data_IF_650344282571
#
_entry.id   IF_650344282571
#
_cell.length_a   1.000
_cell.length_b   1.000
_cell.length_c   1.000
_cell.angle_alpha   90.00
_cell.angle_beta   90.00
_cell.angle_gamma   90.00
#
_symmetry.space_group_name_H-M   'P 1'
#
loop_
_entity.id
_entity.type
_entity.pdbx_description
1 polymer ?
#
# COMPACT_ATOMS: atom_id res chain seq x y z
N UNK A 1 -24.46 -22.19 3.38
CA UNK A 1 -23.36 -22.24 3.16
C UNK A 1 -22.07 -23.16 4.00
N UNK A 2 -21.23 -23.79 4.05
CA UNK A 2 -20.39 -24.82 4.92
C UNK A 2 -19.13 -24.63 5.47
N UNK A 3 -18.64 -25.04 6.28
CA UNK A 3 -17.41 -24.41 6.81
C UNK A 3 -16.61 -24.82 6.00
N UNK A 4 -15.28 -23.97 5.80
CA UNK A 4 -14.28 -23.30 5.51
C UNK A 4 -12.80 -24.21 5.76
N UNK A 5 -13.18 -24.98 6.91
CA UNK A 5 -11.92 -25.92 6.86
C UNK A 5 -12.06 -27.19 6.34
N UNK A 6 -11.08 -27.70 5.65
CA UNK A 6 -10.62 -28.54 4.68
C UNK A 6 -11.63 -30.22 5.25
N UNK A 7 -12.74 -31.03 5.13
CA UNK A 7 -13.49 -32.36 5.35
C UNK A 7 -14.27 -31.66 6.57
N UNK A 8 -14.82 -30.50 6.95
CA UNK A 8 -15.57 -30.33 7.94
C UNK A 8 -17.41 -29.78 6.94
N UNK A 9 -17.92 -30.86 7.02
CA UNK A 9 -19.10 -30.78 6.58
C UNK A 9 -20.39 -30.16 7.44
N UNK A 10 -20.00 -29.16 9.08
CA UNK A 10 -20.95 -28.86 9.51
C UNK A 10 -21.00 -27.15 8.80
N UNK A 11 -22.43 -26.67 9.14
CA UNK A 11 -23.03 -25.02 8.47
C UNK A 11 -22.09 -24.00 9.02
N UNK A 12 -21.81 -22.89 8.08
CA UNK A 12 -20.74 -22.06 8.18
C UNK A 12 -21.99 -21.13 9.59
N UNK A 13 -21.59 -20.70 10.75
CA UNK A 13 -22.02 -19.51 11.69
C UNK A 13 -21.52 -18.33 11.30
N UNK A 14 -19.92 -18.29 11.39
CA UNK A 14 -19.78 -16.92 11.01
C UNK A 14 -18.16 -16.62 10.34
N UNK A 15 -18.13 -16.06 10.11
CA UNK A 15 -16.61 -15.75 9.10
C UNK A 15 -15.64 -16.66 8.15
N UNK A 16 -16.94 -17.96 7.72
CA UNK A 16 -16.19 -19.33 6.77
C UNK A 16 -16.41 -20.30 7.92
N UNK A 17 -16.78 -19.90 9.22
CA UNK A 17 -16.34 -21.17 9.90
C UNK A 17 -17.98 -21.57 10.45
N UNK A 18 -17.68 -22.93 10.95
CA UNK A 18 -18.51 -23.40 12.19
C UNK A 18 -18.45 -23.23 13.12
N UNK A 19 -19.66 -23.26 14.16
CA UNK A 19 -19.44 -22.92 15.62
C UNK A 19 -18.42 -23.29 16.81
N UNK A 20 -17.96 -24.36 15.96
CA UNK A 20 -17.06 -25.26 16.94
C UNK A 20 -15.59 -24.59 15.89
N UNK A 21 -15.38 -24.29 14.74
CA UNK A 21 -13.81 -23.76 14.17
C UNK A 21 -14.53 -22.67 14.83
N UNK A 22 -15.43 -21.76 14.53
CA UNK A 22 -14.88 -20.13 14.92
C UNK A 22 -14.78 -20.19 16.43
N UNK A 23 -15.12 -21.08 17.45
CA UNK A 23 -15.00 -20.78 18.34
C UNK A 23 -13.34 -21.29 19.01
N UNK A 24 -12.97 -22.26 18.40
CA UNK A 24 -11.54 -22.41 17.98
C UNK A 24 -10.65 -21.18 17.81
N UNK A 25 -11.07 -20.32 16.40
CA UNK A 25 -10.15 -19.52 16.33
C UNK A 25 -10.35 -18.21 17.11
N UNK A 26 -11.80 -18.02 17.39
CA UNK A 26 -11.81 -16.99 18.46
C UNK A 26 -10.94 -17.01 19.91
N UNK A 27 -11.01 -18.32 20.09
CA UNK A 27 -9.71 -18.87 21.41
C UNK A 27 -8.31 -18.89 21.11
N UNK A 28 -7.91 -19.52 19.99
CA UNK A 28 -6.57 -19.34 20.43
C UNK A 28 -6.14 -19.69 18.41
N UNK A 29 -6.88 -18.60 18.07
CA UNK A 29 -6.35 -18.13 16.60
C UNK A 29 -5.89 -18.90 15.64
N UNK A 30 -6.44 -20.20 15.63
CA UNK A 30 -6.43 -21.40 15.27
C UNK A 30 -7.41 -22.17 14.69
N UNK A 31 -7.75 -22.26 13.95
CA UNK A 31 -9.35 -23.38 13.42
C UNK A 31 -9.29 -24.65 13.46
N UNK A 32 -7.83 -24.88 13.23
CA UNK A 32 -7.10 -26.48 13.77
C UNK A 32 -6.37 -26.88 14.48
N UNK A 33 -6.75 -25.62 15.98
CA UNK A 33 -6.49 -26.20 17.40
C UNK A 33 -6.64 -27.17 17.37
N UNK A 34 -5.96 -27.99 18.00
CA UNK A 34 -5.88 -29.12 19.01
C UNK A 34 -4.57 -28.93 20.33
N UNK A 35 -5.43 -29.18 21.21
CA UNK A 35 -4.52 -29.37 22.43
C UNK A 35 -3.32 -30.10 22.31
N UNK A 36 -2.26 -29.07 22.04
CA UNK A 36 -0.36 -29.83 22.30
C UNK A 36 -0.58 -30.50 23.59
N UNK A 37 -0.61 -31.27 23.68
CA UNK A 37 0.34 -32.23 25.21
C UNK A 37 0.98 -31.32 25.97
N UNK A 38 1.17 -31.15 26.90
CA UNK A 38 1.72 -30.16 27.74
C UNK A 38 3.38 -30.24 28.31
N UNK A 39 3.97 -30.70 26.95
CA UNK A 39 4.92 -30.84 27.09
C UNK A 39 5.92 -29.33 26.31
N UNK A 40 4.96 -28.65 25.70
CA UNK A 40 5.32 -27.56 24.65
C UNK A 40 4.56 -25.99 25.18
N UNK A 41 4.09 -26.18 26.52
CA UNK A 41 3.98 -24.99 26.99
C UNK A 41 4.98 -24.34 27.21
N UNK A 42 5.09 -23.11 27.05
CA UNK A 42 6.40 -22.27 27.31
C UNK A 42 6.09 -21.69 28.55
N UNK A 43 7.32 -21.93 29.38
CA UNK A 43 7.21 -21.59 30.67
C UNK A 43 7.53 -19.89 30.87
N UNK A 44 7.76 -18.92 30.06
CA UNK A 44 8.02 -18.02 30.09
C UNK A 44 7.64 -17.09 28.87
N UNK A 45 6.97 -15.51 29.12
CA UNK A 45 6.55 -15.18 27.91
C UNK A 45 7.78 -15.05 26.81
N UNK A 46 7.01 -14.78 25.54
CA UNK A 46 8.03 -15.56 24.14
C UNK A 46 8.41 -13.78 23.28
N UNK A 47 8.54 -12.70 23.93
CA UNK A 47 8.87 -11.45 23.58
C UNK A 47 10.49 -11.38 24.29
N UNK A 48 10.97 -11.21 23.63
CA UNK A 48 12.72 -10.87 23.74
C UNK A 48 12.73 -9.69 24.96
N UNK A 49 13.55 -10.01 25.62
CA UNK A 49 13.53 -9.01 27.53
C UNK A 49 12.18 -9.42 28.16
N UNK A 50 11.18 -10.80 27.81
CA UNK A 50 10.46 -10.42 28.97
C UNK A 50 10.45 -11.93 29.76
N UNK A 51 11.12 -11.76 30.56
CA UNK A 51 11.13 -13.16 32.07
C UNK A 51 10.07 -13.36 32.50
N UNK A 52 8.90 -12.49 32.23
CA UNK A 52 7.61 -12.72 32.99
C UNK A 52 6.52 -14.54 32.49
N UNK A 53 6.21 -14.73 33.34
CA UNK A 53 5.58 -16.16 33.31
C UNK A 53 4.58 -15.78 31.78
N UNK A 54 4.26 -17.08 30.98
CA UNK A 54 3.68 -17.40 29.84
C UNK A 54 2.33 -17.55 30.58
N UNK A 55 1.08 -16.72 30.25
CA UNK A 55 -0.19 -16.64 30.34
C UNK A 55 -0.97 -17.43 29.17
N UNK A 56 -0.89 -16.91 28.30
CA UNK A 56 -1.39 -17.49 26.78
C UNK A 56 -1.09 -17.27 25.45
N UNK A 57 -1.34 -17.81 24.14
CA UNK A 57 -0.50 -17.86 23.01
C UNK A 57 1.09 -17.71 22.79
N UNK A 58 1.96 -17.66 23.88
CA UNK A 58 3.05 -17.98 24.35
C UNK A 58 3.56 -16.22 25.13
N UNK A 59 2.47 -15.35 25.38
CA UNK A 59 2.85 -14.59 25.95
C UNK A 59 2.27 -14.10 27.25
N UNK A 60 2.67 -13.15 28.19
CA UNK A 60 2.53 -12.84 29.39
C UNK A 60 0.85 -12.35 29.74
N UNK A 61 0.60 -12.38 30.47
CA UNK A 61 -1.02 -11.76 30.93
C UNK A 61 -1.10 -10.37 30.31
N UNK A 62 0.05 -9.36 30.72
CA UNK A 62 0.04 -7.95 29.69
C UNK A 62 0.16 -8.11 28.11
N UNK A 63 1.07 -9.06 27.38
CA UNK A 63 1.70 -9.38 25.90
C UNK A 63 0.12 -10.02 25.10
N UNK A 64 -0.21 -10.53 26.35
CA UNK A 64 -1.68 -11.28 26.09
C UNK A 64 -3.02 -10.49 25.93
N UNK A 65 -2.79 -9.40 26.39
CA UNK A 65 -3.67 -8.26 26.50
C UNK A 65 -3.75 -7.51 25.41
N UNK A 66 -2.33 -6.89 25.46
CA UNK A 66 -1.92 -6.08 24.25
C UNK A 66 -2.41 -6.61 23.00
N UNK A 67 -1.56 -7.88 22.61
CA UNK A 67 -2.24 -8.26 21.34
C UNK A 67 -3.47 -8.44 21.22
N UNK A 68 -4.54 -8.95 22.29
CA UNK A 68 -6.02 -9.45 21.77
C UNK A 68 -6.57 -8.08 21.29
N UNK A 69 -5.99 -6.65 22.17
CA UNK A 69 -6.66 -5.09 22.07
C UNK A 69 -6.47 -4.82 20.51
N UNK A 70 -5.13 -5.15 20.11
CA UNK A 70 -4.34 -3.98 18.97
C UNK A 70 -3.69 -4.74 17.97
N UNK A 71 -3.52 -6.24 18.44
CA UNK A 71 -2.56 -7.17 17.26
C UNK A 71 -1.40 -7.15 17.29
N UNK A 72 -1.00 -6.23 17.98
CA UNK A 72 1.02 -6.42 19.08
C UNK A 72 0.76 -6.43 20.40
N UNK A 73 1.39 -7.75 20.79
CA UNK A 73 1.58 -7.89 22.12
C UNK A 73 3.14 -6.86 22.30
N UNK A 74 3.75 -6.15 21.57
CA UNK A 74 4.93 -5.21 22.22
C UNK A 74 4.25 -4.05 22.56
N UNK A 75 2.79 -4.51 21.85
CA UNK A 75 2.03 -2.60 22.28
C UNK A 75 1.33 -1.94 23.45
N UNK A 76 2.57 -0.95 23.54
CA UNK A 76 2.44 -0.13 24.97
C UNK A 76 1.20 0.76 24.84
N UNK A 77 0.82 0.64 25.69
CA UNK A 77 -0.68 1.45 26.05
C UNK A 77 0.16 2.57 27.00
N UNK A 78 0.97 3.17 26.80
CA UNK A 78 1.27 4.46 27.25
C UNK A 78 -0.14 5.28 27.80
N UNK A 79 -0.33 5.94 28.73
CA UNK A 79 -1.25 6.63 29.75
C UNK A 79 -2.18 7.17 28.49
N UNK A 80 -3.50 7.74 28.88
CA UNK A 80 -4.58 7.84 28.76
C UNK A 80 -4.39 9.54 27.75
N UNK A 81 -3.43 9.84 28.16
CA UNK A 81 -3.17 11.22 27.29
C UNK A 81 -3.08 11.34 25.68
N UNK A 82 -3.41 10.63 24.82
CA UNK A 82 -3.14 10.45 23.28
C UNK A 82 -3.93 10.01 22.69
N UNK A 83 -4.14 10.15 21.22
CA UNK A 83 -5.11 9.68 20.42
C UNK A 83 -3.94 9.55 18.93
N UNK A 84 -4.62 8.61 18.13
CA UNK A 84 -4.23 8.35 16.87
C UNK A 84 -4.77 9.70 15.96
N UNK A 85 -4.17 9.93 15.18
CA UNK A 85 -4.43 11.28 14.17
C UNK A 85 -5.42 10.42 13.12
N UNK A 86 -5.86 11.42 11.57
CA UNK A 86 -6.84 11.01 10.77
C UNK A 86 -5.34 10.45 9.72
N UNK A 87 -3.59 10.76 10.18
CA UNK A 87 -2.73 10.02 9.13
C UNK A 87 -2.39 8.87 10.00
N UNK A 88 -2.96 8.30 11.12
CA UNK A 88 -2.29 7.05 11.55
C UNK A 88 -1.38 7.13 12.93
N UNK A 89 -1.01 8.25 12.75
CA UNK A 89 0.24 8.53 13.98
C UNK A 89 -0.44 8.88 15.67
N UNK A 90 0.12 8.22 16.26
CA UNK A 90 -0.04 8.30 17.74
C UNK A 90 0.64 9.88 18.00
N UNK A 91 -0.49 10.59 18.69
CA UNK A 91 -0.02 11.55 19.06
C UNK A 91 -0.17 12.34 20.82
N UNK A 92 0.57 13.19 21.17
CA UNK A 92 0.34 12.80 22.67
C UNK A 92 0.31 14.76 23.20
N UNK A 93 -0.22 14.79 24.06
CA UNK A 93 -0.26 16.03 25.04
C UNK A 93 1.38 16.54 25.69
N UNK A 94 2.12 17.10 25.16
CA UNK A 94 3.39 17.53 26.04
C UNK A 94 3.57 18.57 26.23
N UNK A 95 3.27 19.18 27.66
CA UNK A 95 3.41 20.34 27.97
C UNK A 95 2.17 21.76 27.36
N UNK A 96 1.53 21.26 26.89
CA UNK A 96 0.44 22.36 26.32
C UNK A 96 0.17 21.90 24.87
N UNK A 97 1.37 21.43 24.44
CA UNK A 97 1.45 21.09 22.73
C UNK A 97 1.41 19.90 22.69
N UNK A 98 0.12 19.46 21.08
CA UNK A 98 0.31 18.45 20.48
C UNK A 98 1.65 17.90 19.86
N UNK A 99 2.14 16.88 20.20
CA UNK A 99 3.53 16.27 19.39
C UNK A 99 3.04 14.85 18.93
N UNK A 100 3.42 14.54 18.21
CA UNK A 100 3.88 12.93 17.50
C UNK A 100 4.99 12.14 18.42
N UNK A 101 4.32 11.12 19.18
CA UNK A 101 5.19 10.22 19.50
C UNK A 101 6.26 9.85 19.33
N UNK A 102 6.53 9.10 18.18
CA UNK A 102 7.57 9.11 17.42
C UNK A 102 8.88 10.12 17.16
N UNK A 103 8.19 11.59 17.42
CA UNK A 103 9.31 12.62 17.08
C UNK A 103 9.85 12.78 18.96
N UNK A 104 8.80 12.47 19.89
CA UNK A 104 9.17 12.41 21.28
C UNK A 104 10.38 11.80 21.88
N UNK A 105 9.91 10.39 21.17
CA UNK A 105 10.75 9.30 21.27
C UNK A 105 12.50 9.44 20.93
N UNK A 106 12.68 10.00 19.25
CA UNK A 106 13.79 10.23 19.01
C UNK A 106 14.57 11.29 19.62
N UNK A 107 13.72 12.00 19.73
CA UNK A 107 14.12 13.79 20.79
C UNK A 107 14.65 13.36 22.32
N UNK A 108 14.24 12.15 23.31
CA UNK A 108 14.21 11.31 24.06
C UNK A 108 15.90 11.01 23.54
N UNK A 109 15.73 9.95 22.93
CA UNK A 109 17.52 9.01 22.21
C UNK A 109 18.49 10.17 22.00
N UNK A 110 18.26 11.24 21.41
CA UNK A 110 18.83 12.01 21.32
C UNK A 110 19.32 12.92 21.98
N UNK A 111 18.94 13.60 23.12
CA UNK A 111 18.88 14.51 24.36
C UNK A 111 18.80 15.67 23.95
N UNK A 112 18.08 16.06 22.58
CA UNK A 112 17.99 17.17 22.38
C UNK A 112 16.24 17.41 21.27
N UNK A 113 16.08 18.28 21.39
CA UNK A 113 14.70 18.90 20.38
C UNK A 113 15.30 18.49 18.92
N UNK A 114 14.21 18.10 18.39
CA UNK A 114 14.09 17.79 16.64
C UNK A 114 13.88 19.14 16.06
N UNK A 115 15.03 19.70 15.16
CA UNK A 115 14.34 20.60 14.36
C UNK A 115 13.54 20.73 13.37
N UNK A 116 12.36 21.24 12.25
CA UNK A 116 11.90 21.24 11.95
C UNK A 116 12.24 20.38 10.52
N UNK A 117 13.05 20.46 10.03
CA UNK A 117 13.64 19.98 8.74
C UNK A 117 14.23 18.33 9.01
N UNK A 118 14.17 17.99 10.34
CA UNK A 118 14.25 16.55 10.69
C UNK A 118 13.00 15.44 10.47
N UNK A 119 13.31 14.73 9.99
CA UNK A 119 12.01 13.75 9.94
C UNK A 119 12.53 12.37 10.29
N UNK A 120 11.34 12.06 11.48
CA UNK A 120 11.62 10.49 11.56
C UNK A 120 10.90 9.21 10.78
N UNK A 121 11.51 8.56 10.24
CA UNK A 121 11.54 7.61 9.38
C UNK A 121 10.89 6.45 10.89
N UNK A 122 9.95 5.51 10.02
CA UNK A 122 9.47 3.98 10.90
C UNK A 122 9.71 2.62 9.78
N UNK A 123 11.21 1.95 9.93
CA UNK A 123 11.94 0.92 8.98
C UNK A 123 10.97 -0.05 8.72
N UNK A 124 9.79 -0.41 9.66
CA UNK A 124 8.91 -1.54 8.88
C UNK A 124 7.45 -0.97 8.26
N UNK A 125 7.60 0.70 8.05
CA UNK A 125 6.46 1.11 7.76
C UNK A 125 4.98 1.17 8.35
N UNK A 126 4.91 0.54 9.85
CA UNK A 126 4.08 0.78 11.25
C UNK A 126 4.36 2.24 11.55
N UNK A 127 3.22 3.12 11.55
CA UNK A 127 3.51 3.99 12.21
C UNK A 127 2.96 3.94 13.77
N UNK A 128 2.62 3.18 14.18
CA UNK A 128 2.61 2.91 15.45
C UNK A 128 3.49 2.43 16.29
N UNK A 129 4.35 1.72 15.54
CA UNK A 129 5.58 0.57 16.09
C UNK A 129 6.52 2.10 16.13
N UNK A 130 6.69 2.93 17.39
CA UNK A 130 7.16 3.71 17.84
C UNK A 130 8.48 3.16 18.90
N UNK A 131 9.00 2.40 19.02
CA UNK A 131 10.46 1.46 19.50
C UNK A 131 11.06 2.23 19.31
N UNK A 132 12.26 2.49 20.12
CA UNK A 132 13.37 3.31 19.57
C UNK A 132 14.36 3.00 18.52
N UNK A 133 14.17 1.65 18.36
CA UNK A 133 14.90 0.94 17.25
C UNK A 133 14.59 0.80 15.53
N UNK A 134 13.48 0.63 16.02
CA UNK A 134 12.49 1.11 14.63
C UNK A 134 12.23 2.33 14.45
N UNK A 135 13.03 3.28 14.68
CA UNK A 135 12.80 4.98 14.54
C UNK A 135 14.00 5.53 13.95
N UNK A 136 14.63 5.45 12.59
CA UNK A 136 15.77 6.40 12.17
C UNK A 136 15.46 7.97 11.54
N UNK A 137 16.31 8.70 12.24
CA UNK A 137 16.40 10.05 11.72
C UNK A 137 16.85 10.31 10.00
N UNK A 138 15.99 10.91 9.81
CA UNK A 138 16.63 11.39 8.20
C UNK A 138 16.20 12.80 7.77
N UNK A 139 15.70 13.48 6.78
CA UNK A 139 15.54 14.29 6.06
C UNK A 139 14.45 14.76 5.35
N UNK A 140 14.16 15.86 4.52
CA UNK A 140 13.36 15.80 3.60
C UNK A 140 13.49 15.18 2.01
N UNK A 141 15.23 15.18 1.94
CA UNK A 141 15.19 15.38 0.72
C UNK A 141 15.55 13.33 0.53
N UNK A 142 16.01 12.82 1.69
CA UNK A 142 16.52 11.22 1.68
C UNK A 142 15.03 10.60 2.26
N UNK A 143 14.14 11.06 2.91
CA UNK A 143 13.12 10.33 3.53
C UNK A 143 12.42 9.40 2.12
N UNK A 144 12.09 10.07 1.17
CA UNK A 144 11.53 9.34 -0.06
C UNK A 144 12.35 8.18 -0.62
N UNK A 145 13.75 7.66 -0.19
CA UNK A 145 14.39 6.52 -0.27
C UNK A 145 14.17 5.39 0.08
N UNK A 146 13.39 5.41 1.18
CA UNK A 146 13.11 4.31 1.92
C UNK A 146 11.46 3.98 1.39
N UNK A 147 11.06 5.08 0.71
CA UNK A 147 9.68 4.19 -0.07
C UNK A 147 9.62 4.23 -1.27
N UNK A 148 10.99 4.13 -1.50
CA UNK A 148 11.03 3.99 -3.56
C UNK A 148 11.20 2.23 -3.62
N UNK A 149 10.00 1.52 -3.89
CA UNK A 149 9.98 0.48 -3.92
C UNK A 149 10.26 0.59 -5.83
N UNK A 150 11.14 0.18 -6.28
CA UNK A 150 11.76 -0.19 -7.99
C UNK A 150 10.77 -0.98 -8.05
N UNK A 151 9.72 -0.35 -8.38
CA UNK A 151 8.65 -1.63 -9.04
C UNK A 151 8.76 -0.86 -10.88
N UNK A 152 8.89 -1.79 -11.17
CA UNK A 152 8.68 -1.67 -13.23
C UNK A 152 7.27 -1.97 -13.77
N UNK A 153 7.38 -1.46 -14.60
CA UNK A 153 6.27 -1.97 -15.74
C UNK A 153 5.94 -3.07 -15.96
N UNK A 154 4.86 -3.92 -16.00
CA UNK A 154 4.94 -5.40 -15.88
C UNK A 154 5.20 -5.66 -17.70
N UNK A 155 4.98 -4.99 -18.22
CA UNK A 155 4.92 -5.35 -19.96
C UNK A 155 6.63 -5.65 -20.20
N UNK A 156 6.99 -6.74 -20.62
CA UNK A 156 8.03 -7.28 -20.54
C UNK A 156 9.95 -6.53 -21.88
N UNK A 157 9.00 -5.59 -22.22
CA UNK A 157 9.87 -4.60 -22.66
C UNK A 157 9.68 -3.63 -22.65
N UNK A 158 9.57 -3.12 -21.28
CA UNK A 158 9.42 -1.82 -20.86
C UNK A 158 9.54 -1.87 -19.47
N UNK A 159 11.05 -0.81 -19.37
CA UNK A 159 11.71 -1.03 -18.04
C UNK A 159 11.44 0.70 -17.60
N UNK A 160 10.46 1.09 -17.96
CA UNK A 160 10.00 2.68 -17.04
C UNK A 160 9.17 2.00 -15.62
N UNK A 161 9.37 3.31 -15.32
CA UNK A 161 8.53 2.97 -13.85
C UNK A 161 6.81 2.86 -13.18
N UNK A 162 6.84 2.20 -12.70
CA UNK A 162 5.54 1.96 -12.50
C UNK A 162 4.54 2.59 -11.87
N UNK A 163 3.20 3.30 -12.79
CA UNK A 163 2.64 4.47 -11.86
C UNK A 163 1.59 3.96 -11.61
N UNK A 164 0.78 2.98 -11.96
CA UNK A 164 -0.53 2.46 -11.58
C UNK A 164 -1.22 1.20 -12.34
N UNK A 165 -1.73 0.01 -11.64
CA UNK A 165 -2.12 -1.10 -12.47
C UNK A 165 -0.87 -2.02 -12.97
N UNK A 166 0.20 -2.34 -12.63
CA UNK A 166 1.08 -2.87 -12.74
C UNK A 166 2.24 -1.76 -13.87
N UNK A 167 1.71 -1.15 -14.13
CA UNK A 167 1.78 0.03 -15.76
C UNK A 167 2.70 0.72 -15.43
N UNK A 168 3.29 1.36 -16.54
CA UNK A 168 4.43 2.73 -16.13
C UNK A 168 2.85 3.57 -16.63
N UNK A 169 3.21 5.45 -16.99
CA UNK A 169 2.06 5.93 -16.92
C UNK A 169 1.73 5.98 -18.49
N UNK A 170 2.71 5.73 -19.22
CA UNK A 170 2.18 5.65 -20.42
C UNK A 170 1.29 4.61 -20.97
N UNK A 171 2.02 3.28 -20.38
CA UNK A 171 0.61 2.26 -20.70
C UNK A 171 -0.37 1.99 -19.64
N UNK A 172 -0.33 2.78 -18.63
CA UNK A 172 -1.65 2.86 -18.32
C UNK A 172 -3.02 3.80 -18.72
N UNK A 173 -1.88 4.97 -19.45
CA UNK A 173 -3.17 6.00 -20.13
C UNK A 173 -3.53 4.99 -21.32
N UNK A 174 -2.64 4.39 -21.90
CA UNK A 174 -3.44 3.44 -23.04
C UNK A 174 -4.34 2.77 -22.84
N UNK A 175 -3.90 1.70 -21.61
CA UNK A 175 -5.11 0.62 -21.32
C UNK A 175 -6.45 1.69 -20.30
N UNK A 176 -6.07 2.66 -19.85
CA UNK A 176 -7.71 3.49 -19.37
C UNK A 176 -7.94 3.63 -20.21
N UNK A 177 -7.71 4.55 -21.69
CA UNK A 177 -8.53 4.85 -23.18
C UNK A 177 -9.11 3.58 -23.69
N UNK A 178 -8.29 2.72 -23.91
CA UNK A 178 -8.23 1.52 -24.99
C UNK A 178 -8.75 -0.05 -24.70
N UNK A 179 -8.20 -0.09 -22.76
CA UNK A 179 -8.44 -1.26 -22.42
C UNK A 179 -7.37 -1.84 -22.96
N UNK A 180 -5.83 -1.87 -23.46
CA UNK A 180 -5.07 -2.32 -24.22
C UNK A 180 -3.58 -1.36 -23.85
N UNK A 181 -2.77 -1.76 -22.94
CA UNK A 181 -1.42 -1.49 -22.70
C UNK A 181 -0.52 -0.81 -23.45
N UNK A 182 -0.82 -2.03 -24.53
CA UNK A 182 -0.14 -1.80 -25.88
C UNK A 182 -0.38 -1.08 -26.98
N UNK A 183 -1.63 -0.54 -27.01
CA UNK A 183 -2.43 0.20 -28.06
C UNK A 183 -1.59 0.77 -28.58
N UNK A 184 -1.44 1.14 -29.77
CA UNK A 184 -0.76 1.91 -30.87
C UNK A 184 -1.79 2.41 -32.10
N UNK A 185 -1.34 3.67 -31.55
CA UNK A 185 -2.48 4.74 -32.85
C UNK A 185 -1.87 4.39 -34.06
N UNK A 186 -2.87 3.91 -35.40
CA UNK A 186 -2.56 3.47 -36.53
C UNK A 186 -2.84 5.46 -36.85
N UNK A 187 -1.06 5.62 -37.74
CA UNK A 187 -1.17 6.44 -38.60
C UNK A 187 -2.14 6.91 -39.55
N UNK A 188 -3.04 7.79 -39.52
CA UNK A 188 -3.95 8.16 -40.84
C UNK A 188 -2.62 8.81 -41.93
N UNK A 189 -3.28 8.71 -43.25
CA UNK A 189 -2.43 9.46 -44.26
C UNK A 189 -3.44 10.50 -44.66
N UNK A 190 -3.16 11.30 -45.85
CA UNK A 190 -3.95 12.35 -46.71
C UNK A 190 -5.06 11.63 -46.99
N UNK A 191 -5.93 12.70 -47.21
CA UNK A 191 -6.73 11.72 -48.20
C UNK A 191 -7.03 12.47 -49.87
N UNK A 192 -6.06 13.19 -49.45
CA UNK A 192 -5.58 13.84 -50.90
C UNK A 192 -5.09 12.97 -52.46
N UNK A 193 -5.35 12.85 -53.38
CA UNK A 193 -4.76 11.77 -54.16
C UNK A 193 -3.23 11.74 -54.44
N UNK A 194 -2.58 10.84 -53.97
CA UNK A 194 -0.83 10.56 -53.85
C UNK A 194 -0.50 11.63 -53.37
N UNK A 195 -0.71 11.80 -52.27
CA UNK A 195 -0.21 12.39 -50.79
C UNK A 195 -0.10 11.15 -49.80
N UNK A 196 0.88 10.76 -49.51
CA UNK A 196 1.65 9.86 -48.47
C UNK A 196 2.06 10.71 -47.33
N UNK A 197 1.76 11.85 -46.88
CA UNK A 197 1.85 12.29 -45.73
C UNK A 197 0.72 11.84 -44.67
N UNK A 198 0.99 12.06 -43.33
CA UNK A 198 0.36 11.81 -42.48
C UNK A 198 -0.57 12.55 -42.33
N UNK A 199 -1.83 12.59 -41.83
CA UNK A 199 -3.00 13.47 -41.61
C UNK A 199 -2.82 13.94 -40.08
N UNK A 200 -3.10 15.34 -40.49
CA UNK A 200 -3.35 16.22 -39.56
C UNK A 200 -4.74 16.75 -39.14
N UNK A 201 -5.32 17.15 -39.85
CA UNK A 201 -6.65 17.42 -39.40
C UNK A 201 -7.65 17.17 -40.56
N UNK A 202 -8.99 17.08 -40.34
CA UNK A 202 -9.55 16.94 -41.54
C UNK A 202 -9.91 15.99 -42.91
N UNK A 203 -9.34 15.05 -42.37
CA UNK A 203 -8.78 14.28 -43.53
C UNK A 203 -7.13 14.55 -44.35
N UNK A 204 -7.05 15.83 -43.77
CA UNK A 204 -5.58 16.64 -44.85
C UNK A 204 -4.59 16.44 -44.12
N UNK A 205 -3.23 16.35 -44.53
CA UNK A 205 -2.04 16.37 -43.95
C UNK A 205 -2.06 17.88 -43.69
N UNK A 206 -0.98 19.09 -42.95
CA UNK A 206 -1.01 20.28 -42.11
C UNK A 206 -0.85 20.93 -43.42
N UNK A 207 0.00 20.95 -44.71
CA UNK A 207 0.04 21.18 -45.61
C UNK A 207 -1.38 21.99 -46.42
N UNK A 208 -2.29 20.16 -46.86
CA UNK A 208 -3.29 20.82 -47.82
C UNK A 208 -4.39 21.28 -46.81
N UNK A 209 -4.31 20.99 -45.21
CA UNK A 209 -5.34 21.25 -44.18
C UNK A 209 -4.90 23.02 -44.25
N UNK A 210 -3.92 23.73 -44.28
CA UNK A 210 -3.66 25.14 -44.82
C UNK A 210 -4.46 25.69 -46.13
N UNK A 211 -4.39 24.77 -46.86
CA UNK A 211 -4.80 25.38 -48.16
C UNK A 211 -6.25 25.45 -47.84
N UNK A 212 -6.85 24.44 -47.57
CA UNK A 212 -8.38 24.04 -47.05
C UNK A 212 -8.97 25.33 -46.55
N UNK A 213 -7.74 25.81 -45.66
CA UNK A 213 -8.09 26.87 -44.55
C UNK A 213 -8.33 28.13 -45.25
N UNK A 214 -7.40 28.65 -46.46
CA UNK A 214 -7.30 29.88 -46.79
C UNK A 214 -8.14 29.63 -48.16
N UNK A 215 -9.09 28.91 -48.42
CA UNK A 215 -9.91 29.26 -49.27
C UNK A 215 -9.83 29.60 -50.65
N UNK A 216 -9.29 27.66 -51.39
CA UNK A 216 -9.42 27.80 -52.61
C UNK A 216 -10.03 26.24 -52.70
N UNK A 217 -11.17 26.58 -53.63
CA UNK A 217 -12.18 24.97 -53.77
C UNK A 217 -11.19 24.43 -54.60
N UNK A 218 -10.58 23.29 -54.09
CA UNK A 218 -9.72 22.49 -54.91
C UNK A 218 -10.76 21.50 -54.99
N UNK A 219 -11.53 21.46 -56.77
CA UNK A 219 -12.33 20.80 -56.80
C UNK A 219 -12.06 18.90 -56.33
N UNK A 220 -12.70 18.88 -55.47
CA UNK A 220 -13.27 17.76 -54.79
C UNK A 220 -13.28 16.87 -56.44
N UNK A 221 -12.68 16.38 -57.21
CA UNK A 221 -12.83 14.64 -57.90
C UNK A 221 -13.81 13.73 -56.86
N UNK A 222 -14.22 13.97 -56.40
CA UNK A 222 -14.98 12.74 -55.14
C UNK A 222 -14.69 11.90 -56.96
N UNK A 223 -13.88 11.21 -57.03
CA UNK A 223 -14.09 9.59 -57.88
C UNK A 223 -14.52 8.57 -56.88
N UNK A 224 -15.82 8.31 -56.88
CA UNK A 224 -15.83 7.23 -56.23
C UNK A 224 -15.40 5.63 -57.00
N UNK A 225 -14.53 5.15 -55.91
CA UNK A 225 -15.24 3.49 -56.39
C UNK A 225 -14.40 3.55 -55.18
#
# INVERSE_FOLDING_TARGET
>A
MFCSVDGCGKVNKALGYCSTHYDRWRKYGDVNYTKISSVNNPRYCSIEDCESKHFSLGFCSIHYTRFRKYGDPNFLMRDGNGWIDEMGYRRLWDGGRKTREHRLVMEKKLGRKLRSDEIVHHNDEDRLNNNEDNLELTNRRDHPKYHRKNIRCSLKLCDNGHYAFGYCNMHYQRFKVHGDPLHVRQKRFCSVGKCDRIHYGLGFCQMHYQRFKSNESVQLDKVAI
#
